data_IF_747513609567
#
_entry.id   IF_747513609567
#
_cell.length_a   1.000
_cell.length_b   1.000
_cell.length_c   1.000
_cell.angle_alpha   90.00
_cell.angle_beta   90.00
_cell.angle_gamma   90.00
#
_symmetry.space_group_name_H-M   'P 1'
#
loop_
_entity.id
_entity.type
_entity.pdbx_description
1 polymer ?
#
# COMPACT_ATOMS: atom_id res chain seq x y z
N UNK A 1 -5.15 -1.07 9.15
CA UNK A 1 -4.90 -0.34 10.01
C UNK A 1 -5.57 -0.42 11.37
N UNK A 2 -5.30 -0.02 13.02
CA UNK A 2 -6.24 0.38 13.83
C UNK A 2 -6.45 1.90 14.65
N UNK A 3 -6.88 2.73 13.41
CA UNK A 3 -6.81 4.13 13.79
C UNK A 3 -7.92 3.82 15.36
N UNK A 4 -7.44 4.71 16.04
CA UNK A 4 -8.64 4.54 17.41
C UNK A 4 -9.07 6.33 17.68
N UNK A 5 -8.76 7.25 16.84
CA UNK A 5 -9.57 8.56 16.84
C UNK A 5 -9.09 9.01 15.26
N UNK A 6 -9.90 10.06 14.65
CA UNK A 6 -10.63 10.74 13.58
C UNK A 6 -10.11 12.23 13.35
N UNK A 7 -9.70 12.59 12.15
CA UNK A 7 -9.78 13.70 12.12
C UNK A 7 -10.49 14.11 10.94
N UNK A 8 -11.72 15.38 11.55
CA UNK A 8 -12.41 16.05 10.74
C UNK A 8 -12.57 17.40 10.14
N UNK A 9 -12.39 17.75 8.77
CA UNK A 9 -12.05 18.83 8.00
C UNK A 9 -13.74 19.39 7.53
N UNK A 10 -13.96 20.35 8.73
CA UNK A 10 -15.11 21.17 7.97
C UNK A 10 -15.05 22.72 7.24
N UNK A 11 -15.55 22.95 6.25
CA UNK A 11 -14.81 24.21 5.61
C UNK A 11 -15.86 24.93 4.85
N UNK A 12 -15.82 26.00 4.36
CA UNK A 12 -16.83 26.48 3.21
C UNK A 12 -16.04 27.59 2.63
N UNK A 13 -16.23 27.71 0.76
CA UNK A 13 -15.83 28.17 0.12
C UNK A 13 -16.90 29.06 -0.78
N UNK A 14 -16.96 30.46 -0.79
CA UNK A 14 -17.57 31.10 -1.77
C UNK A 14 -17.77 30.48 -2.53
N UNK A 15 -19.10 30.67 -3.38
CA UNK A 15 -19.79 30.07 -4.37
C UNK A 15 -19.28 30.58 -5.96
N UNK A 16 -18.74 31.68 -5.87
CA UNK A 16 -18.27 32.69 -7.18
C UNK A 16 -16.63 31.70 -7.30
N UNK A 17 -16.18 31.24 -6.52
CA UNK A 17 -14.67 30.11 -6.19
C UNK A 17 -15.08 29.18 -6.88
N UNK A 18 -15.29 29.03 -7.99
CA UNK A 18 -15.68 27.20 -8.96
C UNK A 18 -14.33 26.48 -8.74
N UNK A 19 -13.26 27.62 -9.14
CA UNK A 19 -11.80 27.03 -9.48
C UNK A 19 -11.10 26.49 -8.56
N UNK A 20 -11.56 27.28 -6.97
CA UNK A 20 -10.81 26.61 -6.15
C UNK A 20 -11.50 25.33 -5.28
N UNK A 21 -12.49 25.86 -5.37
CA UNK A 21 -13.71 24.78 -4.56
C UNK A 21 -13.43 23.16 -5.48
N UNK A 22 -13.11 23.19 -6.73
CA UNK A 22 -12.56 22.19 -7.56
C UNK A 22 -11.74 21.45 -6.78
N UNK A 23 -10.22 22.79 -7.12
CA UNK A 23 -8.90 22.43 -6.01
C UNK A 23 -9.15 22.00 -5.19
N UNK A 24 -9.82 21.81 -4.43
CA UNK A 24 -9.32 21.83 -2.76
C UNK A 24 -10.69 20.24 -2.43
N UNK A 25 -11.56 19.95 -3.60
CA UNK A 25 -12.43 18.72 -3.37
C UNK A 25 -11.34 17.71 -4.16
N UNK A 26 -10.36 18.28 -5.41
CA UNK A 26 -9.67 16.86 -5.80
C UNK A 26 -8.36 16.58 -4.82
N UNK A 27 -8.33 17.98 -3.81
CA UNK A 27 -7.53 17.49 -3.03
C UNK A 27 -7.60 16.25 -1.83
N UNK A 28 -8.94 16.47 -1.48
CA UNK A 28 -9.52 15.88 -0.84
C UNK A 28 -9.92 14.14 -1.06
N UNK A 29 -10.33 14.42 -2.22
CA UNK A 29 -9.97 13.10 -3.09
C UNK A 29 -8.59 12.28 -3.15
N UNK A 30 -7.39 13.24 -3.84
CA UNK A 30 -6.28 12.66 -3.60
C UNK A 30 -5.44 12.60 -2.83
N UNK A 31 -5.69 12.58 -1.27
CA UNK A 31 -5.86 12.41 -0.33
C UNK A 31 -6.53 11.05 0.73
N UNK A 32 -7.38 10.74 -0.03
CA UNK A 32 -8.05 9.72 0.25
C UNK A 32 -9.61 10.07 1.76
N UNK A 33 -9.80 11.65 1.73
CA UNK A 33 -10.54 11.94 2.84
C UNK A 33 -12.05 11.42 2.33
N UNK A 34 -12.85 11.05 2.94
CA UNK A 34 -14.09 10.38 2.84
C UNK A 34 -15.15 11.53 3.68
N UNK A 35 -16.38 11.83 2.52
CA UNK A 35 -17.65 13.12 2.92
C UNK A 35 -17.98 12.15 3.84
N UNK A 36 -18.47 12.89 4.65
CA UNK A 36 -19.50 12.12 5.68
C UNK A 36 -20.94 13.15 5.82
N UNK A 37 -20.98 14.25 5.59
CA UNK A 37 -21.62 15.90 5.80
C UNK A 37 -21.15 16.54 4.31
N UNK A 38 -21.93 17.38 4.27
CA UNK A 38 -22.25 18.17 2.85
C UNK A 38 -20.33 19.06 2.60
N UNK A 39 -19.85 19.71 3.86
CA UNK A 39 -18.75 20.19 4.48
C UNK A 39 -17.79 19.38 4.77
N UNK A 40 -18.00 18.46 5.69
CA UNK A 40 -17.21 17.61 6.77
C UNK A 40 -16.77 16.58 5.66
N UNK A 41 -15.18 16.03 6.12
CA UNK A 41 -14.65 15.37 4.97
C UNK A 41 -13.60 14.66 7.15
N UNK A 42 -13.54 13.41 6.37
CA UNK A 42 -12.56 12.31 7.49
C UNK A 42 -11.72 12.04 6.97
N UNK A 43 -10.41 11.69 7.63
CA UNK A 43 -9.41 10.81 7.75
C UNK A 43 -8.81 10.46 8.80
N UNK A 44 -8.37 8.88 9.22
CA UNK A 44 -8.13 8.09 10.50
C UNK A 44 -6.94 9.57 10.83
N UNK A 45 -7.22 9.78 12.12
CA UNK A 45 -5.85 10.57 12.70
C UNK A 45 -4.31 9.82 12.67
N UNK A 46 -3.58 10.38 12.13
CA UNK A 46 -2.17 9.59 12.14
C UNK A 46 -1.45 10.97 11.93
N UNK A 47 -0.19 10.84 11.83
CA UNK A 47 0.67 12.54 11.35
C UNK A 47 0.55 12.98 10.20
N UNK A 48 0.56 12.11 9.32
CA UNK A 48 0.91 12.93 7.52
C UNK A 48 -0.12 12.92 7.47
N UNK A 49 -1.53 12.78 7.77
CA UNK A 49 -3.22 12.99 7.83
C UNK A 49 -3.80 14.16 7.95
N UNK A 50 -3.04 14.40 9.40
CA UNK A 50 -2.94 15.47 10.39
C UNK A 50 -2.03 16.89 9.52
N UNK A 51 -0.96 16.47 8.91
CA UNK A 51 -0.43 17.37 8.30
C UNK A 51 -0.85 17.98 6.97
N UNK A 52 -1.38 16.76 6.55
CA UNK A 52 -1.75 17.23 5.04
C UNK A 52 -3.97 18.12 5.13
N UNK A 53 -4.25 17.56 6.23
CA UNK A 53 -5.60 18.50 6.76
C UNK A 53 -5.26 19.82 7.39
N UNK A 54 -4.04 20.16 7.54
CA UNK A 54 -3.70 21.29 8.28
C UNK A 54 -3.28 22.13 7.27
N UNK A 55 -2.37 21.84 5.65
CA UNK A 55 -1.98 22.61 4.89
C UNK A 55 -3.52 22.52 4.03
N UNK A 56 -4.78 21.99 4.13
CA UNK A 56 -5.37 21.96 3.21
C UNK A 56 -6.84 23.39 4.24
N UNK A 57 -6.21 23.06 4.98
CA UNK A 57 -7.30 24.11 6.03
C UNK A 57 -6.91 25.29 5.63
N UNK A 58 -5.00 25.58 5.84
CA UNK A 58 -4.55 27.18 5.22
C UNK A 58 -4.67 27.53 4.13
N UNK A 59 -4.92 26.68 3.12
CA UNK A 59 -5.24 26.82 1.72
C UNK A 59 -6.77 27.40 1.43
N UNK A 60 -7.30 26.57 2.30
CA UNK A 60 -8.76 27.06 2.40
C UNK A 60 -9.02 28.47 2.48
N UNK A 61 -8.18 29.19 3.65
CA UNK A 61 -8.32 29.75 4.14
C UNK A 61 -7.82 31.21 3.23
N UNK A 62 -6.69 30.71 2.69
CA UNK A 62 -6.61 31.41 1.44
C UNK A 62 -6.80 31.82 0.34
N UNK A 63 -8.01 30.93 0.19
CA UNK A 63 -9.02 30.89 -0.93
C UNK A 63 -9.88 31.68 -0.35
N UNK A 64 -10.19 32.62 0.28
CA UNK A 64 -11.17 33.09 1.31
C UNK A 64 -12.43 32.37 1.83
N UNK A 65 -12.24 31.40 1.95
CA UNK A 65 -13.27 30.61 2.81
C UNK A 65 -12.82 30.12 4.39
N UNK A 66 -13.68 29.56 5.22
CA UNK A 66 -13.43 29.36 6.18
C UNK A 66 -13.08 27.52 6.39
N UNK A 67 -12.50 27.17 7.31
CA UNK A 67 -11.84 25.98 7.73
C UNK A 67 -11.87 25.79 9.52
N UNK A 68 -12.40 24.58 9.95
CA UNK A 68 -12.14 23.97 11.19
C UNK A 68 -11.74 22.46 11.28
N UNK A 69 -10.58 22.55 11.67
CA UNK A 69 -9.92 21.03 12.02
C UNK A 69 -10.11 20.96 13.05
N UNK A 70 -10.69 19.11 13.05
CA UNK A 70 -11.27 18.59 14.99
C UNK A 70 -10.74 17.54 14.97
N UNK A 71 -9.95 16.99 15.57
CA UNK A 71 -9.40 15.95 16.19
C UNK A 71 -10.31 14.88 17.13
N UNK A 72 -11.01 13.90 16.72
CA UNK A 72 -12.27 13.26 17.62
C UNK A 72 -11.81 12.11 17.96
N UNK A 73 -12.20 11.43 19.45
CA UNK A 73 -11.61 10.20 19.30
C UNK A 73 -13.05 9.34 19.00
N UNK A 74 -14.01 9.33 18.91
CA UNK A 74 -15.68 9.44 19.20
C UNK A 74 -16.83 10.30 18.15
N UNK A 75 -17.44 9.58 17.16
CA UNK A 75 -18.21 10.46 16.50
C UNK A 75 -19.68 10.43 16.74
N UNK A 76 -20.66 10.79 17.64
CA UNK A 76 -21.63 10.18 17.98
C UNK A 76 -22.89 9.86 17.06
N UNK A 77 -23.01 8.81 16.63
CA UNK A 77 -24.44 8.42 15.98
C UNK A 77 -23.59 7.36 14.62
N UNK A 78 -21.56 7.85 14.60
CA UNK A 78 -21.28 7.19 13.30
C UNK A 78 -20.53 6.15 13.85
N UNK A 79 -20.31 4.84 14.16
CA UNK A 79 -19.43 4.15 14.65
C UNK A 79 -18.07 3.55 14.38
N UNK A 80 -17.21 3.59 14.77
CA UNK A 80 -16.15 3.06 14.29
C UNK A 80 -15.85 2.00 13.09
N UNK A 81 -16.79 0.83 13.01
CA UNK A 81 -17.11 0.34 11.55
C UNK A 81 -17.71 0.62 10.40
N UNK A 82 -18.94 1.91 10.88
CA UNK A 82 -19.38 2.51 10.10
C UNK A 82 -18.58 3.34 9.21
N UNK A 83 -17.76 4.18 9.81
CA UNK A 83 -17.04 5.17 9.60
C UNK A 83 -15.35 4.12 8.73
N UNK A 84 -14.91 3.12 9.16
CA UNK A 84 -14.59 2.05 8.46
C UNK A 84 -15.00 1.80 7.05
N UNK A 85 -16.26 1.27 7.04
CA UNK A 85 -17.65 0.68 5.91
C UNK A 85 -17.03 2.16 4.89
N UNK A 86 -17.60 3.09 5.57
CA UNK A 86 -17.28 4.42 4.26
C UNK A 86 -15.83 4.27 3.59
N UNK A 87 -14.64 4.18 4.15
CA UNK A 87 -13.71 3.84 3.52
C UNK A 87 -13.40 2.99 2.83
N UNK A 88 -13.69 2.01 3.06
CA UNK A 88 -14.07 1.08 2.23
C UNK A 88 -14.68 1.05 1.25
N UNK A 89 -15.89 1.35 1.07
CA UNK A 89 -16.71 1.84 0.43
C UNK A 89 -16.17 2.55 -0.65
N UNK A 90 -15.33 3.76 -0.32
CA UNK A 90 -15.00 5.01 -1.03
C UNK A 90 -13.95 3.90 -2.00
N UNK A 91 -13.29 3.99 -1.37
CA UNK A 91 -11.99 2.79 -2.01
C UNK A 91 -12.13 1.33 -3.15
N UNK A 92 -13.17 0.30 -2.48
CA UNK A 92 -14.13 -0.58 -3.18
C UNK A 92 -14.10 -0.09 -5.03
N UNK A 93 -15.14 1.17 -5.28
CA UNK A 93 -15.48 1.73 -6.05
C UNK A 93 -14.09 2.00 -7.06
N UNK A 94 -12.78 2.70 -6.84
CA UNK A 94 -11.37 2.82 -7.63
C UNK A 94 -11.01 1.45 -7.59
N UNK A 95 -10.93 0.87 -6.74
CA UNK A 95 -10.19 -0.42 -7.20
C UNK A 95 -11.51 -1.75 -7.66
N UNK A 96 -12.36 -1.62 -8.06
CA UNK A 96 -13.82 -2.05 -9.23
C UNK A 96 -13.09 -1.22 -10.30
N UNK A 97 -12.83 -0.29 -10.95
CA UNK A 97 -12.42 0.32 -11.82
C UNK A 97 -10.90 -0.40 -11.96
N UNK A 98 -9.87 -0.49 -11.63
CA UNK A 98 -8.77 -1.21 -11.48
C UNK A 98 -8.77 -2.62 -11.78
N UNK A 99 -9.73 -3.23 -11.37
CA UNK A 99 -10.02 -4.86 -11.51
C UNK A 99 -10.80 -4.60 -12.88
N UNK A 100 -11.96 -4.07 -13.58
CA UNK A 100 -11.91 -4.44 -14.80
C UNK A 100 -10.90 -3.63 -16.06
N UNK A 101 -9.60 -3.05 -15.48
CA UNK A 101 -8.62 -2.71 -16.36
C UNK A 101 -7.88 -3.76 -16.32
N UNK A 102 -7.74 -4.30 -14.85
CA UNK A 102 -6.94 -5.85 -14.99
C UNK A 102 -7.21 -7.35 -15.47
N UNK A 103 -8.56 -7.35 -15.36
CA UNK A 103 -9.56 -8.37 -16.39
C UNK A 103 -9.10 -8.10 -18.18
N UNK A 104 -9.52 -7.12 -18.01
CA UNK A 104 -9.70 -6.61 -19.92
C UNK A 104 -7.83 -7.04 -19.95
N UNK A 105 -6.93 -6.68 -19.53
CA UNK A 105 -5.51 -7.02 -19.73
C UNK A 105 -4.97 -8.27 -19.32
N UNK A 106 -5.10 -9.00 -18.93
CA UNK A 106 -4.88 -10.09 -18.70
C UNK A 106 -5.15 -11.85 -19.72
N UNK A 107 -6.17 -11.36 -20.41
CA UNK A 107 -6.37 -11.98 -21.36
C UNK A 107 -6.14 -11.76 -22.83
N UNK A 108 -5.66 -10.32 -22.94
CA UNK A 108 -5.04 -9.53 -24.25
C UNK A 108 -3.86 -9.53 -24.05
N UNK A 109 -3.03 -9.70 -23.41
CA UNK A 109 -1.50 -9.84 -22.77
C UNK A 109 -0.64 -10.49 -23.64
N UNK A 110 -1.46 -11.41 -23.66
CA UNK A 110 -0.51 -12.80 -24.69
C UNK A 110 -0.32 -12.85 -26.49
N UNK A 111 -1.22 -11.70 -26.35
CA UNK A 111 -1.65 -11.39 -28.06
C UNK A 111 -0.61 -9.95 -28.47
N UNK A 112 -0.26 -8.87 -27.27
CA UNK A 112 0.64 -8.04 -27.62
C UNK A 112 1.99 -7.93 -27.58
N UNK A 113 2.32 -7.23 -28.43
CA UNK A 113 4.10 -7.10 -28.15
C UNK A 113 4.74 -6.64 -27.01
N UNK A 114 5.85 -7.37 -25.99
CA UNK A 114 6.36 -7.87 -25.05
C UNK A 114 6.27 -6.00 -24.11
N UNK A 115 7.17 -5.44 -25.07
CA UNK A 115 7.51 -4.26 -24.38
C UNK A 115 6.05 -3.13 -23.95
N UNK A 116 5.20 -3.46 -25.03
CA UNK A 116 3.58 -2.72 -25.13
C UNK A 116 2.87 -3.53 -23.69
N UNK A 117 2.96 -4.69 -23.86
CA UNK A 117 2.40 -5.55 -22.53
C UNK A 117 3.34 -4.90 -21.29
N UNK A 118 4.70 -4.87 -21.27
CA UNK A 118 5.53 -4.27 -19.89
C UNK A 118 4.83 -2.68 -19.91
N UNK A 119 5.06 -1.91 -20.41
CA UNK A 119 4.49 -0.55 -20.04
C UNK A 119 3.07 -0.61 -19.85
N UNK A 120 1.83 -1.83 -20.03
CA UNK A 120 1.01 -1.75 -19.54
C UNK A 120 0.49 -1.94 -18.36
N UNK A 121 1.14 -3.02 -18.15
CA UNK A 121 1.17 -3.58 -16.31
C UNK A 121 1.76 -2.56 -15.76
N UNK A 122 2.77 -2.13 -15.85
CA UNK A 122 3.75 -0.98 -15.12
C UNK A 122 2.95 -0.10 -14.84
N UNK A 123 1.75 0.73 -15.58
CA UNK A 123 0.96 1.91 -15.32
C UNK A 123 0.03 1.09 -14.76
N UNK A 124 -0.38 -0.04 -14.93
CA UNK A 124 -1.35 -0.78 -13.82
C UNK A 124 -1.08 -0.71 -12.74
N UNK A 125 0.26 -1.43 -12.16
CA UNK A 125 0.63 -1.41 -10.49
C UNK A 125 0.83 0.15 -10.28
N UNK A 126 1.42 0.98 -10.98
CA UNK A 126 1.17 2.11 -10.38
C UNK A 126 0.12 2.63 -10.02
N UNK A 127 -1.28 2.68 -10.73
CA UNK A 127 -2.64 2.76 -9.90
C UNK A 127 -2.69 2.26 -9.09
N UNK A 128 -2.63 0.83 -9.10
CA UNK A 128 -2.62 0.23 -7.44
C UNK A 128 -2.05 0.64 -6.65
N UNK A 129 -0.50 1.22 -6.46
CA UNK A 129 0.36 1.32 -5.43
C UNK A 129 -0.43 2.99 -5.24
N UNK A 130 -0.94 4.02 -5.95
CA UNK A 130 -1.38 5.40 -5.77
C UNK A 130 -3.02 4.63 -4.97
N UNK A 131 -3.47 3.83 -5.49
CA UNK A 131 -5.17 3.52 -4.82
C UNK A 131 -4.46 3.01 -3.20
N UNK A 132 -3.40 2.18 -2.94
CA UNK A 132 -2.42 1.25 -1.77
C UNK A 132 -2.33 2.91 -1.14
N UNK A 133 -1.73 4.01 -1.43
CA UNK A 133 -1.44 5.01 -0.41
C UNK A 133 -2.99 5.12 0.64
N UNK A 134 -3.44 5.35 0.18
CA UNK A 134 -5.22 6.08 0.50
C UNK A 134 -5.98 5.09 0.88
N UNK A 135 -5.56 3.64 0.74
CA UNK A 135 -6.35 2.32 1.52
C UNK A 135 -5.89 2.39 3.05
N UNK A 136 -6.80 3.28 3.73
CA UNK A 136 -6.13 3.23 5.05
C UNK A 136 -6.48 1.88 6.20
N UNK A 137 -7.63 0.77 5.89
CA UNK A 137 -8.04 0.16 6.37
C UNK A 137 -8.47 -1.35 5.30
N UNK A 138 -6.96 -1.26 4.58
CA UNK A 138 -6.86 -2.80 4.00
C UNK A 138 -8.28 -3.55 2.97
N UNK A 139 -9.34 -2.62 2.27
CA UNK A 139 -10.21 -3.25 1.42
C UNK A 139 -9.96 -4.46 0.98
N UNK A 140 -11.62 -5.51 0.74
CA UNK A 140 -11.35 -6.56 0.63
C UNK A 140 -11.42 -6.72 -1.23
N UNK A 141 -11.65 -5.51 -1.82
CA UNK A 141 -10.93 -5.00 -3.10
C UNK A 141 -9.75 -5.20 -3.25
N UNK A 142 -9.14 -4.50 -2.56
CA UNK A 142 -7.71 -4.45 -2.73
C UNK A 142 -6.77 -5.65 -2.80
N UNK A 143 -7.10 -6.66 -2.12
CA UNK A 143 -6.87 -7.55 -1.76
C UNK A 143 -7.04 -8.58 -3.34
N UNK A 144 -7.96 -8.54 -3.53
CA UNK A 144 -8.62 -9.18 -5.26
C UNK A 144 -7.68 -8.57 -6.30
N UNK A 145 -7.58 -7.21 -6.04
CA UNK A 145 -6.74 -6.43 -7.13
C UNK A 145 -5.13 -6.81 -6.98
N UNK A 146 -5.25 -7.18 -6.22
CA UNK A 146 -3.55 -7.36 -5.53
C UNK A 146 -3.22 -8.81 -6.14
N UNK A 147 -4.32 -9.73 -6.31
CA UNK A 147 -4.27 -11.36 -6.62
C UNK A 147 -4.20 -11.24 -8.37
N UNK A 148 -5.18 -10.18 -9.17
CA UNK A 148 -5.02 -9.67 -10.41
C UNK A 148 -4.05 -9.55 -10.79
N UNK A 149 -3.46 -8.59 -10.12
CA UNK A 149 -2.17 -7.97 -10.59
C UNK A 149 -0.77 -9.08 -10.45
N UNK A 150 -0.93 -10.29 -9.38
CA UNK A 150 0.27 -11.52 -9.70
C UNK A 150 -0.09 -12.13 -10.50
N UNK A 151 -1.39 -12.39 -11.19
CA UNK A 151 -1.86 -13.10 -12.04
C UNK A 151 -1.65 -12.10 -13.57
N UNK A 152 -1.30 -11.10 -13.61
CA UNK A 152 -1.10 -10.23 -14.78
C UNK A 152 0.39 -10.04 -14.90
N UNK A 153 1.42 -10.25 -13.84
CA UNK A 153 2.54 -10.17 -14.24
C UNK A 153 3.00 -11.74 -14.48
N UNK A 154 2.34 -12.84 -14.60
CA UNK A 154 2.13 -14.01 -14.70
C UNK A 154 2.99 -15.14 -13.78
N UNK A 155 3.53 -16.40 -13.54
CA UNK A 155 4.47 -16.99 -13.52
C UNK A 155 5.60 -15.62 -14.08
N UNK A 156 5.76 -14.94 -12.99
CA UNK A 156 7.40 -14.45 -12.98
C UNK A 156 8.25 -15.31 -13.47
N UNK A 157 8.47 -14.90 -14.88
CA UNK A 157 9.92 -14.72 -15.41
C UNK A 157 11.00 -13.45 -15.17
N UNK A 158 10.27 -13.36 -13.70
CA UNK A 158 11.66 -13.19 -13.32
C UNK A 158 12.84 -13.94 -14.13
N UNK A 159 13.98 -12.78 -13.51
CA UNK A 159 15.10 -13.27 -13.66
C UNK A 159 15.00 -14.56 -12.71
N UNK A 160 14.76 -15.52 -12.56
CA UNK A 160 14.98 -16.55 -11.20
C UNK A 160 15.55 -17.63 -12.27
N UNK A 161 17.11 -16.87 -13.02
CA UNK A 161 18.15 -18.25 -13.04
C UNK A 161 19.02 -17.58 -12.50
N UNK A 162 19.11 -16.72 -11.86
CA UNK A 162 20.24 -16.31 -11.17
C UNK A 162 19.85 -16.59 -9.59
N UNK A 163 20.91 -17.90 -9.45
CA UNK A 163 21.60 -18.36 -8.08
C UNK A 163 22.13 -17.00 -7.77
N UNK A 164 21.72 -16.95 -6.09
CA UNK A 164 22.70 -15.71 -6.06
C UNK A 164 24.01 -15.83 -5.24
N UNK A 165 24.47 -15.53 -4.83
CA UNK A 165 26.02 -15.61 -3.96
C UNK A 165 25.63 -14.74 -2.44
N UNK A 166 25.54 -15.89 -2.24
CA UNK A 166 25.36 -15.99 -0.75
C UNK A 166 26.56 -14.85 -0.14
N UNK A 167 27.69 -14.27 -0.70
CA UNK A 167 28.70 -13.87 0.01
C UNK A 167 27.88 -12.22 -0.29
N UNK A 168 27.57 -11.68 -1.07
CA UNK A 168 27.04 -10.60 -1.15
C UNK A 168 25.71 -9.61 -0.39
N UNK A 169 25.41 -10.74 0.25
CA UNK A 169 24.19 -11.06 1.67
C UNK A 169 24.93 -10.94 3.33
N UNK A 170 25.96 -11.29 3.27
CA UNK A 170 26.41 -11.23 4.54
C UNK A 170 26.80 -10.06 5.10
N UNK A 171 26.53 -10.52 6.54
CA UNK A 171 26.82 -9.23 7.51
C UNK A 171 25.34 -8.03 7.29
N UNK A 172 24.17 -8.50 6.78
CA UNK A 172 23.09 -7.54 6.07
C UNK A 172 22.26 -7.92 7.79
N UNK A 173 21.15 -6.78 7.32
CA UNK A 173 20.26 -6.46 8.42
C UNK A 173 19.23 -6.68 7.62
N UNK A 174 18.64 -7.93 8.12
CA UNK A 174 17.52 -8.23 7.57
C UNK A 174 15.79 -7.78 8.41
N UNK A 175 14.84 -7.36 7.17
CA UNK A 175 13.37 -7.02 8.03
C UNK A 175 12.52 -7.66 8.02
N UNK A 176 11.93 -8.02 8.84
CA UNK A 176 10.15 -8.65 8.18
C UNK A 176 9.13 -7.77 9.51
N UNK A 177 7.90 -8.50 9.40
CA UNK A 177 7.23 -7.84 10.00
C UNK A 177 7.18 -8.23 11.77
N UNK A 178 7.01 -7.46 12.79
CA UNK A 178 6.56 -7.98 14.33
C UNK A 178 5.68 -9.01 14.29
N UNK A 179 5.94 -9.78 14.96
CA UNK A 179 4.93 -11.49 15.03
C UNK A 179 5.54 -12.42 14.25
N UNK A 180 6.70 -12.81 13.90
CA UNK A 180 7.23 -13.78 13.10
C UNK A 180 5.84 -15.12 13.21
N UNK A 181 5.56 -15.87 11.86
CA UNK A 181 4.81 -16.67 11.59
C UNK A 181 5.66 -17.80 11.38
N UNK A 182 5.74 -19.12 11.32
CA UNK A 182 6.36 -20.04 10.89
C UNK A 182 7.09 -20.59 10.12
N UNK A 183 6.93 -19.40 8.75
CA UNK A 183 7.62 -19.36 8.19
C UNK A 183 8.77 -18.12 7.97
N UNK A 184 8.28 -17.28 8.47
CA UNK A 184 9.63 -16.44 8.67
C UNK A 184 10.84 -16.38 9.70
N UNK A 185 10.12 -17.41 10.59
CA UNK A 185 10.97 -17.96 11.84
C UNK A 185 11.77 -19.06 11.42
N UNK A 186 11.48 -19.86 10.76
CA UNK A 186 12.08 -20.51 9.31
C UNK A 186 12.82 -19.89 8.57
N UNK A 187 12.88 -19.21 8.12
CA UNK A 187 13.31 -18.33 6.84
C UNK A 187 14.64 -17.57 7.23
N UNK A 188 14.38 -17.17 8.82
CA UNK A 188 15.27 -16.32 9.40
C UNK A 188 16.56 -17.52 9.95
N UNK A 189 16.08 -18.66 10.35
CA UNK A 189 16.74 -19.78 10.46
C UNK A 189 17.64 -20.16 9.34
N UNK A 190 17.06 -20.26 8.33
CA UNK A 190 17.95 -20.55 6.94
C UNK A 190 18.82 -19.25 6.55
N UNK A 191 17.87 -18.27 6.60
CA UNK A 191 19.15 -16.81 6.18
C UNK A 191 20.17 -17.30 7.05
N UNK A 192 20.61 -17.48 8.26
CA UNK A 192 21.48 -17.32 9.76
C UNK A 192 22.40 -18.57 9.09
N UNK A 193 21.60 -19.65 8.82
CA UNK A 193 22.42 -20.96 8.73
C UNK A 193 23.36 -20.75 7.47
N UNK A 194 22.93 -20.78 6.46
CA UNK A 194 22.90 -20.61 4.90
C UNK A 194 23.58 -19.38 3.92
N UNK A 195 23.12 -18.48 4.56
CA UNK A 195 23.53 -17.38 3.63
C UNK A 195 24.14 -16.53 4.31
N UNK A 196 24.05 -15.77 5.85
CA UNK A 196 24.49 -14.85 6.22
C UNK A 196 24.47 -14.97 7.96
N UNK A 197 25.76 -15.95 7.94
CA UNK A 197 26.13 -15.92 9.69
C UNK A 197 25.78 -15.20 10.72
N UNK A 198 26.45 -14.02 10.13
CA UNK A 198 25.99 -12.45 10.70
C UNK A 198 25.22 -11.96 10.58
N UNK A 199 23.88 -12.62 10.24
CA UNK A 199 22.62 -11.67 10.28
C UNK A 199 22.44 -11.01 11.33
N UNK A 200 21.72 -9.67 11.47
CA UNK A 200 20.83 -8.96 12.14
C UNK A 200 19.52 -8.90 11.60
N UNK A 201 18.46 -9.05 12.66
CA UNK A 201 17.33 -8.88 12.28
C UNK A 201 16.19 -7.92 12.94
N UNK A 202 15.83 -6.86 12.58
CA UNK A 202 14.83 -6.12 12.76
C UNK A 202 13.30 -6.26 12.46
N UNK A 203 12.56 -5.65 12.89
CA UNK A 203 11.27 -5.63 13.04
C UNK A 203 10.12 -4.31 12.72
N UNK A 204 9.82 -4.09 11.56
CA UNK A 204 8.90 -3.12 11.17
C UNK A 204 7.74 -3.25 10.36
N UNK A 205 6.71 -2.45 10.09
CA UNK A 205 5.63 -2.46 9.78
C UNK A 205 5.36 -2.77 8.01
N UNK A 206 6.84 -2.00 7.68
CA UNK A 206 6.51 -1.65 6.23
C UNK A 206 8.40 -2.01 5.79
N UNK A 207 8.16 -2.59 4.43
CA UNK A 207 9.82 -3.27 4.13
C UNK A 207 10.10 -1.61 4.00
N UNK A 208 10.15 -0.16 3.67
CA UNK A 208 10.77 0.99 3.67
C UNK A 208 10.64 1.43 5.33
N UNK A 209 10.64 0.62 6.23
CA UNK A 209 10.84 1.78 7.26
C UNK A 209 11.83 2.08 7.69
N UNK A 210 12.74 1.25 7.53
CA UNK A 210 14.28 0.90 8.11
C UNK A 210 15.14 0.86 6.27
N UNK A 211 15.65 2.41 6.64
CA UNK A 211 17.30 2.12 5.56
C UNK A 211 18.04 0.93 5.44
N UNK A 212 18.67 0.79 4.25
CA UNK A 212 19.80 0.05 4.29
C UNK A 212 19.40 -1.61 4.80
N UNK A 213 18.43 -2.10 5.18
CA UNK A 213 18.20 -3.23 5.22
C UNK A 213 17.05 -4.09 4.10
N UNK A 214 17.68 -5.26 3.96
CA UNK A 214 16.73 -6.49 3.10
C UNK A 214 15.69 -7.05 3.59
N UNK A 215 14.61 -6.68 3.06
CA UNK A 215 13.41 -7.10 3.39
C UNK A 215 12.89 -8.54 3.04
N UNK A 216 12.20 -9.00 3.85
CA UNK A 216 11.80 -10.51 3.58
C UNK A 216 10.65 -11.21 4.36
N UNK A 217 10.00 -11.73 3.04
CA UNK A 217 8.19 -12.34 3.78
C UNK A 217 7.32 -11.11 3.81
N UNK A 218 7.46 -9.97 2.95
CA UNK A 218 6.89 -8.53 3.12
C UNK A 218 6.18 -8.22 1.80
N UNK A 219 5.38 -8.07 1.60
CA UNK A 219 4.49 -7.51 -0.02
C UNK A 219 5.96 -6.24 -0.53
N UNK A 220 5.90 -6.85 -1.72
CA UNK A 220 7.47 -5.62 -2.53
C UNK A 220 8.55 -6.60 -2.33
N UNK A 221 8.65 -7.78 -1.39
CA UNK A 221 10.29 -7.61 -0.71
C UNK A 221 10.95 -8.71 -1.88
N UNK A 222 12.06 -8.38 -2.07
CA UNK A 222 13.04 -9.41 -2.96
C UNK A 222 12.47 -10.61 -2.66
N UNK A 223 12.96 -11.06 -1.01
CA UNK A 223 12.53 -12.50 -0.51
C UNK A 223 11.47 -12.59 0.18
N UNK A 224 9.97 -13.03 -0.86
CA UNK A 224 8.98 -13.07 -0.54
C UNK A 224 8.14 -14.35 -0.76
N UNK A 225 7.13 -14.55 -0.64
CA UNK A 225 6.05 -15.56 -1.25
C UNK A 225 6.01 -15.59 -3.14
N UNK A 226 6.44 -16.10 -3.43
CA UNK A 226 6.78 -16.37 -5.28
C UNK A 226 5.87 -17.54 -5.77
N UNK A 227 5.08 -17.09 -6.83
CA UNK A 227 4.00 -17.75 -7.01
C UNK A 227 3.52 -18.97 -6.13
N UNK A 228 3.36 -20.71 -5.92
CA UNK A 228 3.59 -21.51 -4.96
C UNK A 228 4.21 -21.56 -4.28
N UNK A 229 5.83 -20.65 -3.78
CA UNK A 229 6.52 -20.85 -3.15
C UNK A 229 6.62 -20.37 -1.73
N UNK A 230 6.80 -20.78 -0.55
CA UNK A 230 6.56 -19.27 0.55
C UNK A 230 8.19 -19.06 0.29
N UNK A 231 8.16 -17.85 2.08
CA UNK A 231 9.91 -17.35 1.71
C UNK A 231 10.24 -18.14 1.96
N UNK A 232 10.52 -19.15 2.51
CA UNK A 232 11.92 -20.27 2.79
C UNK A 232 12.16 -20.89 1.53
N UNK A 233 11.03 -21.48 0.72
CA UNK A 233 11.39 -21.83 -0.58
C UNK A 233 12.08 -21.50 -1.14
N UNK A 234 11.61 -20.18 -1.47
CA UNK A 234 11.93 -18.60 -1.68
C UNK A 234 13.78 -18.62 -1.79
N UNK A 235 13.77 -18.66 -0.72
CA UNK A 235 15.09 -18.48 -0.33
C UNK A 235 16.03 -19.72 -0.85
N UNK A 236 15.88 -21.06 -0.41
CA UNK A 236 16.37 -22.18 -0.81
C UNK A 236 16.69 -22.38 -2.33
N UNK A 237 15.43 -21.71 -2.96
CA UNK A 237 15.89 -21.40 -4.57
C UNK A 237 16.86 -20.67 -5.30
N UNK A 238 16.99 -19.19 -4.53
CA UNK A 238 17.19 -18.24 -4.53
C UNK A 238 19.03 -18.74 -4.40
N UNK A 239 19.27 -18.54 -3.49
CA UNK A 239 20.94 -19.39 -2.83
C UNK A 239 21.13 -20.74 -2.99
N UNK A 240 20.80 -21.31 -4.02
CA UNK A 240 20.78 -23.18 -4.17
C UNK A 240 21.15 -23.43 -3.08
N UNK A 241 20.75 -23.73 -1.82
CA UNK A 241 20.59 -24.26 -0.70
C UNK A 241 20.28 -25.74 -0.94
N UNK A 242 20.74 -26.72 -1.07
CA UNK A 242 20.77 -28.07 -0.79
C UNK A 242 20.92 -28.56 0.48
N UNK A 243 20.19 -29.04 1.30
CA UNK A 243 20.59 -29.74 2.55
C UNK A 243 20.03 -30.91 3.15
#
# INVERSE_FOLDING_TARGET
MNATSWLLLLYSLPTNRNTERVAVWRRLKKIGAVQIKTSTYLLPDQPAQYEQFQWLAKQIRDYGGDSTLVRAQEIEGLTKDNVISLFNAARDKEYSQLRRSLQSFIPRRKKLDTELAAVELERLIRQFRELRQVDFFDSARGHDVAMLLRRAEGPRRSRQSEVLDAKQYRGKTWLTRPRPEIDRVGSAWLISKFIDPKAKFVFAPSAQAVPDTIPFDMLDAEFSHHGNNCTFETLTKRFAISD
#
